data_IF_403228617860
#
_entry.id   IF_403228617860
#
_cell.length_a   1.000
_cell.length_b   1.000
_cell.length_c   1.000
_cell.angle_alpha   90.00
_cell.angle_beta   90.00
_cell.angle_gamma   90.00
#
_symmetry.space_group_name_H-M   'P 1'
#
loop_
_entity.id
_entity.type
_entity.pdbx_description
1 polymer ?
#
# COMPACT_ATOMS: atom_id res chain seq x y z
N UNK A 1 -40.35 -5.04 -59.08
CA UNK A 1 -40.77 -4.00 -57.98
C UNK A 1 -39.55 -2.77 -57.50
N UNK A 2 -40.23 -2.09 -58.10
CA UNK A 2 -38.50 -0.87 -58.34
C UNK A 2 -38.39 -0.31 -56.72
N UNK A 3 -37.12 -0.11 -56.03
CA UNK A 3 -37.49 0.54 -54.71
C UNK A 3 -36.67 2.00 -54.69
N UNK A 4 -37.06 3.23 -54.42
CA UNK A 4 -36.57 4.15 -54.36
C UNK A 4 -36.29 4.47 -52.79
N UNK A 5 -35.70 5.46 -52.44
CA UNK A 5 -35.76 6.84 -51.29
C UNK A 5 -36.58 8.19 -51.19
N UNK A 6 -37.16 8.31 -50.61
CA UNK A 6 -37.81 9.35 -50.55
C UNK A 6 -36.54 10.55 -49.64
N UNK A 7 -36.77 12.12 -49.92
CA UNK A 7 -35.55 12.57 -49.32
C UNK A 7 -35.81 12.81 -47.97
N UNK A 8 -36.36 12.40 -47.36
CA UNK A 8 -36.31 12.22 -45.46
C UNK A 8 -35.59 10.63 -44.92
N UNK A 9 -34.90 10.21 -46.25
CA UNK A 9 -34.36 8.88 -46.37
C UNK A 9 -35.07 7.41 -46.64
N UNK A 10 -36.45 7.55 -45.77
CA UNK A 10 -37.27 6.25 -45.90
C UNK A 10 -37.27 5.81 -47.36
N UNK A 11 -37.10 4.25 -47.54
CA UNK A 11 -37.04 3.09 -48.30
C UNK A 11 -38.73 3.00 -48.85
N UNK A 12 -39.17 3.16 -49.72
CA UNK A 12 -40.29 2.86 -50.68
C UNK A 12 -40.56 2.10 -52.04
N UNK A 13 -41.41 1.39 -51.84
CA UNK A 13 -41.39 0.53 -53.57
C UNK A 13 -42.59 1.43 -54.00
N UNK A 14 -42.08 1.57 -55.30
CA UNK A 14 -42.78 2.35 -56.68
C UNK A 14 -44.54 1.05 -56.85
N UNK A 15 -45.51 1.34 -56.83
CA UNK A 15 -46.93 0.39 -56.70
C UNK A 15 -47.25 0.99 -58.14
N UNK A 16 -47.34 2.20 -58.78
CA UNK A 16 -47.83 2.80 -59.95
C UNK A 16 -47.62 4.26 -60.27
N UNK A 17 -47.95 4.75 -61.60
CA UNK A 17 -47.58 6.20 -61.83
C UNK A 17 -49.07 7.07 -61.84
N UNK A 18 -49.38 7.92 -61.05
CA UNK A 18 -50.66 8.63 -61.00
C UNK A 18 -50.68 9.88 -61.98
N UNK A 19 -49.84 10.04 -62.11
CA UNK A 19 -49.38 11.21 -63.52
C UNK A 19 -47.68 10.89 -63.92
N UNK A 20 -47.46 11.63 -64.82
CA UNK A 20 -46.01 12.53 -65.32
C UNK A 20 -44.88 12.81 -64.41
N UNK A 21 -45.69 13.31 -63.11
CA UNK A 21 -45.02 14.05 -62.18
C UNK A 21 -45.30 13.39 -61.07
N UNK A 22 -46.47 12.51 -60.69
CA UNK A 22 -46.60 11.63 -59.30
C UNK A 22 -46.89 10.69 -59.45
N UNK A 23 -45.85 10.04 -58.31
CA UNK A 23 -45.78 8.42 -58.30
C UNK A 23 -46.90 8.20 -56.74
N UNK A 24 -47.32 6.81 -57.04
CA UNK A 24 -47.61 6.03 -55.61
C UNK A 24 -46.97 5.12 -55.48
N UNK A 25 -46.26 5.30 -53.87
CA UNK A 25 -45.14 4.54 -53.23
C UNK A 25 -45.93 3.96 -52.28
N UNK A 26 -45.48 2.87 -51.66
CA UNK A 26 -45.76 2.58 -50.60
C UNK A 26 -44.01 1.95 -49.24
N UNK A 27 -44.87 2.49 -48.34
CA UNK A 27 -43.73 2.23 -47.27
C UNK A 27 -42.95 0.85 -46.85
N UNK A 28 -41.57 0.89 -46.96
CA UNK A 28 -40.59 -0.89 -46.70
C UNK A 28 -40.20 -0.71 -45.23
N UNK A 29 -41.33 -1.34 -44.38
CA UNK A 29 -40.55 -1.58 -43.18
C UNK A 29 -39.60 -2.60 -43.26
N UNK A 30 -38.65 -2.46 -42.19
CA UNK A 30 -37.93 -3.96 -41.82
C UNK A 30 -37.68 -4.72 -40.63
N UNK A 31 -38.32 -5.78 -40.55
CA UNK A 31 -38.42 -6.57 -39.14
C UNK A 31 -37.54 -6.40 -38.40
N UNK A 32 -37.31 -6.40 -37.26
CA UNK A 32 -35.95 -6.95 -36.63
C UNK A 32 -35.11 -8.33 -36.80
N UNK A 33 -35.67 -8.59 -38.13
CA UNK A 33 -34.93 -9.92 -38.47
C UNK A 33 -34.16 -9.75 -39.52
N UNK A 34 -34.42 -8.69 -40.01
CA UNK A 34 -33.70 -8.04 -41.21
C UNK A 34 -34.70 -8.21 -43.00
N UNK A 35 -35.66 -8.68 -42.89
CA UNK A 35 -36.79 -9.21 -43.70
C UNK A 35 -37.45 -7.47 -44.13
N UNK A 36 -37.44 -6.86 -45.06
CA UNK A 36 -38.31 -5.93 -45.87
C UNK A 36 -39.36 -6.51 -46.38
N UNK A 37 -40.72 -5.74 -45.34
CA UNK A 37 -42.14 -5.91 -46.27
C UNK A 37 -42.43 -5.00 -46.22
N UNK A 38 -42.96 -4.92 -47.67
CA UNK A 38 -43.92 -3.44 -48.15
C UNK A 38 -45.27 -3.40 -47.62
N UNK A 39 -45.12 -2.80 -46.28
CA UNK A 39 -46.59 -2.89 -45.23
C UNK A 39 -47.12 -1.30 -44.81
N UNK A 40 -46.71 0.00 -45.18
CA UNK A 40 -47.40 0.79 -45.06
C UNK A 40 -48.33 1.36 -45.62
N UNK A 41 -49.06 2.53 -45.89
CA UNK A 41 -49.87 3.32 -46.62
C UNK A 41 -49.59 3.59 -47.67
N UNK A 42 -50.97 3.60 -48.65
CA UNK A 42 -50.24 3.99 -49.80
C UNK A 42 -50.01 5.40 -50.25
N UNK A 43 -49.00 6.27 -50.41
CA UNK A 43 -49.54 7.89 -50.36
C UNK A 43 -48.63 8.19 -51.95
N UNK A 44 -48.80 9.17 -52.62
CA UNK A 44 -48.21 9.87 -53.48
C UNK A 44 -47.37 11.04 -53.41
N UNK A 45 -46.21 10.95 -54.04
CA UNK A 45 -44.93 11.65 -54.24
C UNK A 45 -44.35 12.09 -54.80
N UNK A 46 -43.12 12.89 -55.21
CA UNK A 46 -43.16 13.84 -56.67
C UNK A 46 -41.34 13.32 -56.86
N UNK A 47 -40.49 13.18 -55.75
CA UNK A 47 -39.13 13.08 -55.66
C UNK A 47 -38.60 12.00 -54.74
N UNK A 48 -38.18 10.96 -55.84
CA UNK A 48 -37.25 9.95 -55.69
C UNK A 48 -36.31 9.82 -56.12
N UNK A 49 -35.27 9.10 -54.85
CA UNK A 49 -33.86 8.81 -55.15
C UNK A 49 -33.73 7.41 -55.05
N UNK A 50 -32.56 7.04 -56.14
CA UNK A 50 -32.25 5.87 -56.25
C UNK A 50 -31.06 5.17 -54.80
N UNK A 51 -30.86 6.13 -54.11
CA UNK A 51 -29.97 6.12 -52.78
C UNK A 51 -30.55 6.61 -51.59
N UNK A 52 -30.23 5.93 -50.46
CA UNK A 52 -30.65 6.62 -49.54
C UNK A 52 -30.12 7.77 -49.30
N UNK A 53 -30.79 9.47 -49.31
CA UNK A 53 -30.31 10.62 -48.72
C UNK A 53 -29.96 10.56 -47.34
N UNK A 54 -28.63 10.65 -47.06
CA UNK A 54 -28.27 10.88 -45.78
C UNK A 54 -28.13 12.77 -45.78
N UNK A 55 -28.91 13.25 -44.96
CA UNK A 55 -29.25 14.66 -44.22
C UNK A 55 -27.66 15.16 -44.21
N UNK A 56 -27.38 16.56 -44.64
CA UNK A 56 -25.97 16.98 -43.90
C UNK A 56 -25.86 16.98 -42.95
N UNK A 57 -26.67 17.10 -41.75
CA UNK A 57 -26.73 16.90 -40.69
C UNK A 57 -25.91 15.79 -39.69
N UNK A 58 -26.92 14.65 -40.26
CA UNK A 58 -26.63 13.37 -40.10
C UNK A 58 -24.84 12.98 -40.41
N UNK A 59 -24.41 13.04 -41.28
CA UNK A 59 -23.43 12.74 -41.77
C UNK A 59 -22.03 13.58 -40.96
N UNK A 60 -22.50 15.54 -40.84
CA UNK A 60 -21.14 15.85 -39.70
C UNK A 60 -21.87 15.31 -38.35
N UNK A 61 -22.81 14.77 -37.71
CA UNK A 61 -23.38 14.41 -36.35
C UNK A 61 -22.02 13.14 -36.54
N UNK A 62 -21.80 12.23 -37.22
CA UNK A 62 -21.29 10.93 -37.14
C UNK A 62 -19.58 11.24 -37.04
N UNK A 63 -19.21 12.38 -38.10
CA UNK A 63 -17.80 12.85 -38.32
C UNK A 63 -17.24 13.49 -36.57
N UNK A 64 -18.39 14.29 -36.13
CA UNK A 64 -18.21 15.32 -35.00
C UNK A 64 -17.72 13.93 -33.81
N UNK A 65 -18.97 12.50 -33.74
CA UNK A 65 -18.64 12.03 -32.74
C UNK A 65 -17.42 11.17 -32.51
N UNK A 66 -16.97 10.60 -34.06
CA UNK A 66 -15.74 10.33 -34.71
C UNK A 66 -14.69 10.74 -33.77
N UNK A 67 -14.42 12.04 -34.36
CA UNK A 67 -13.46 13.26 -34.03
C UNK A 67 -13.54 13.61 -32.23
N UNK A 68 -14.94 13.53 -31.66
CA UNK A 68 -14.96 13.46 -30.57
C UNK A 68 -14.05 12.39 -29.49
N UNK A 69 -14.58 10.89 -30.12
CA UNK A 69 -14.05 9.76 -29.79
C UNK A 69 -12.19 9.37 -29.94
N UNK A 70 -12.00 9.91 -31.08
CA UNK A 70 -10.61 9.85 -31.12
C UNK A 70 -9.84 10.92 -30.21
N UNK A 71 -10.74 12.30 -30.07
CA UNK A 71 -10.08 13.06 -28.92
C UNK A 71 -9.99 12.55 -27.54
N UNK A 72 -11.59 11.93 -26.91
CA UNK A 72 -11.02 11.13 -25.79
C UNK A 72 -10.03 10.21 -25.63
N UNK A 73 -9.41 9.28 -26.51
CA UNK A 73 -8.84 8.53 -26.58
C UNK A 73 -7.51 8.85 -26.43
N UNK A 74 -6.93 10.11 -27.43
CA UNK A 74 -5.97 11.10 -27.18
C UNK A 74 -5.58 11.48 -25.79
N UNK A 75 -6.71 11.85 -25.08
CA UNK A 75 -6.38 12.53 -24.08
C UNK A 75 -6.32 11.54 -23.12
N UNK A 76 -6.77 10.32 -23.10
CA UNK A 76 -6.29 8.92 -22.07
C UNK A 76 -5.26 8.79 -22.20
N UNK A 77 -4.63 8.77 -23.30
CA UNK A 77 -3.14 8.37 -23.81
C UNK A 77 -1.69 9.54 -23.39
N UNK A 78 -2.26 10.38 -23.29
CA UNK A 78 -1.71 11.69 -22.82
C UNK A 78 -1.52 11.61 -21.27
N UNK A 79 -2.96 11.62 -20.53
CA UNK A 79 -3.16 11.15 -19.16
C UNK A 79 -1.91 9.93 -18.43
N UNK A 80 -1.90 8.85 -19.42
CA UNK A 80 -1.32 7.52 -18.78
C UNK A 80 0.19 8.14 -19.07
N UNK A 81 0.90 9.02 -20.26
CA UNK A 81 1.89 9.25 -20.07
C UNK A 81 2.22 10.42 -19.28
N UNK A 82 1.59 11.48 -18.94
CA UNK A 82 1.83 12.40 -17.62
C UNK A 82 1.78 11.60 -16.69
N UNK A 83 1.07 10.60 -16.26
CA UNK A 83 1.39 9.70 -14.92
C UNK A 83 2.32 9.08 -14.75
N UNK A 84 2.80 8.12 -15.86
CA UNK A 84 4.36 7.56 -15.84
C UNK A 84 5.81 8.82 -16.02
N UNK A 85 5.81 9.55 -16.74
CA UNK A 85 6.48 10.82 -16.29
C UNK A 85 6.52 11.14 -14.83
N UNK A 86 5.19 11.39 -14.49
CA UNK A 86 5.31 12.19 -12.77
C UNK A 86 5.59 10.48 -11.94
N UNK A 87 5.51 9.74 -12.36
CA UNK A 87 6.07 8.27 -11.17
C UNK A 87 7.57 8.04 -11.54
N UNK A 88 8.11 8.42 -12.96
CA UNK A 88 9.84 8.62 -13.76
C UNK A 88 10.22 9.80 -12.45
N UNK A 89 9.21 11.17 -12.77
CA UNK A 89 10.19 12.37 -11.87
C UNK A 89 10.32 11.86 -10.59
N UNK A 90 9.26 11.55 -9.84
CA UNK A 90 9.22 11.14 -8.36
C UNK A 90 10.58 9.89 -8.16
N UNK A 91 10.76 9.04 -9.13
CA UNK A 91 11.93 8.24 -8.53
C UNK A 91 13.12 8.80 -8.78
N UNK A 92 13.29 9.53 -10.00
CA UNK A 92 14.58 10.46 -10.23
C UNK A 92 14.74 11.42 -8.94
N UNK A 93 13.45 12.11 -8.40
CA UNK A 93 13.34 12.93 -7.10
C UNK A 93 14.23 12.29 -5.77
N UNK A 94 14.14 11.05 -5.66
CA UNK A 94 14.21 10.09 -4.55
C UNK A 94 15.67 9.32 -4.94
N UNK A 95 16.24 9.36 -6.26
CA UNK A 95 17.43 8.95 -6.29
C UNK A 95 18.55 9.68 -6.08
N UNK A 96 18.24 11.64 -6.66
CA UNK A 96 18.98 11.99 -6.54
C UNK A 96 18.80 12.83 -4.80
N UNK A 97 17.80 12.59 -4.14
CA UNK A 97 17.77 12.65 -2.50
C UNK A 97 19.09 11.57 -1.93
N UNK A 98 18.47 10.04 -2.04
CA UNK A 98 19.41 9.56 -1.54
C UNK A 98 20.98 9.24 -2.10
N UNK A 99 21.11 9.31 -3.19
CA UNK A 99 22.50 9.51 -3.65
C UNK A 99 23.08 10.47 -2.87
N UNK A 100 22.69 11.78 -2.98
CA UNK A 100 23.30 13.57 -2.18
C UNK A 100 23.49 12.88 -1.04
N UNK A 101 22.53 12.49 -0.21
CA UNK A 101 22.96 11.82 0.93
C UNK A 101 23.74 11.29 1.40
N UNK A 102 23.94 9.82 0.55
CA UNK A 102 25.01 8.96 0.72
C UNK A 102 26.12 9.84 0.57
N UNK A 103 26.22 10.38 -0.51
CA UNK A 103 27.70 11.12 -1.25
C UNK A 103 27.97 12.10 0.14
N UNK A 104 27.05 12.40 0.64
CA UNK A 104 27.62 13.57 2.02
C UNK A 104 27.81 13.19 3.03
N UNK A 105 27.63 11.74 3.07
CA UNK A 105 28.12 10.95 4.52
C UNK A 105 29.01 9.42 3.96
N UNK A 106 29.15 9.52 2.53
CA UNK A 106 30.09 8.56 2.58
C UNK A 106 31.91 7.58 2.98
N UNK A 107 32.22 9.50 3.11
CA UNK A 107 33.27 9.70 3.92
C UNK A 107 33.50 9.21 5.68
N UNK A 108 31.92 9.42 6.03
CA UNK A 108 31.56 9.15 7.62
C UNK A 108 31.29 7.95 7.82
N UNK A 109 30.72 7.27 6.31
CA UNK A 109 30.06 5.51 6.67
C UNK A 109 31.39 4.91 6.94
N UNK A 110 31.43 3.68 7.37
CA UNK A 110 32.25 2.39 7.77
C UNK A 110 32.00 1.66 6.65
N UNK A 111 32.56 2.01 5.55
CA UNK A 111 32.70 1.46 4.41
C UNK A 111 33.66 -0.52 4.92
N UNK A 112 34.53 -0.26 5.69
CA UNK A 112 35.17 -1.48 5.93
C UNK A 112 34.46 -2.39 6.94
N UNK A 113 33.57 -1.61 7.76
CA UNK A 113 32.27 -2.35 8.68
C UNK A 113 31.99 -3.01 7.53
N UNK A 114 30.66 -2.22 6.12
CA UNK A 114 30.31 -3.02 5.45
C UNK A 114 30.80 -3.97 4.68
N UNK A 115 32.44 -4.25 4.17
CA UNK A 115 33.38 -5.08 4.09
C UNK A 115 33.14 -6.29 4.62
N UNK A 116 33.39 -6.14 5.90
CA UNK A 116 33.24 -7.04 7.03
C UNK A 116 31.97 -8.26 7.04
N UNK A 117 31.25 -6.91 6.90
CA UNK A 117 29.54 -8.08 7.05
C UNK A 117 29.34 -8.54 5.29
N UNK A 118 29.48 -7.76 4.20
CA UNK A 118 29.33 -8.66 3.02
C UNK A 118 30.64 -10.19 2.91
N UNK A 119 31.61 -10.01 3.71
CA UNK A 119 32.29 -10.98 3.23
C UNK A 119 32.60 -11.87 4.48
N UNK A 120 31.46 -12.13 5.47
CA UNK A 120 31.60 -12.67 6.72
C UNK A 120 32.39 -12.99 7.46
N UNK A 121 32.96 -11.61 7.40
CA UNK A 121 34.13 -11.69 9.29
C UNK A 121 33.63 -11.41 10.62
N UNK A 122 32.00 -11.30 10.59
CA UNK A 122 30.71 -10.84 11.60
C UNK A 122 30.86 -12.44 12.30
N UNK A 123 30.64 -12.36 13.51
CA UNK A 123 30.23 -13.39 14.54
C UNK A 123 29.16 -12.98 14.95
N UNK A 124 29.04 -12.16 15.07
CA UNK A 124 27.60 -11.97 15.91
C UNK A 124 26.33 -11.30 15.31
N UNK A 125 25.13 -10.85 15.59
CA UNK A 125 23.99 -10.23 14.83
C UNK A 125 23.46 -9.21 16.02
N UNK A 126 22.63 -8.34 16.12
CA UNK A 126 21.86 -7.71 16.66
C UNK A 126 20.66 -7.16 16.30
N UNK A 127 19.81 -7.78 16.34
CA UNK A 127 18.42 -7.03 15.74
C UNK A 127 17.97 -5.82 16.26
N UNK A 128 17.26 -5.08 15.67
CA UNK A 128 16.59 -3.53 16.45
C UNK A 128 15.05 -3.68 17.00
N UNK A 129 15.29 -4.04 17.89
CA UNK A 129 13.41 -4.62 18.44
C UNK A 129 12.82 -3.54 19.03
N UNK A 130 11.91 -3.48 19.49
CA UNK A 130 10.90 -2.47 20.22
C UNK A 130 11.57 -2.19 21.80
N UNK A 131 12.01 -3.84 22.03
CA UNK A 131 12.42 -4.06 23.14
C UNK A 131 14.42 -4.00 23.45
N UNK A 132 14.90 -4.38 24.32
CA UNK A 132 16.54 -4.57 24.45
C UNK A 132 16.40 -5.55 23.81
N UNK A 133 17.60 -5.63 22.87
CA UNK A 133 17.72 -6.57 21.20
C UNK A 133 18.63 -8.07 22.07
N UNK A 134 18.32 -8.87 21.17
CA UNK A 134 19.44 -9.97 22.19
C UNK A 134 20.20 -10.28 21.03
N UNK A 135 21.64 -10.92 21.87
CA UNK A 135 22.84 -10.95 21.18
C UNK A 135 22.58 -12.24 20.33
N UNK A 136 22.33 -13.09 19.12
CA UNK A 136 22.41 -14.17 18.45
C UNK A 136 24.18 -14.20 17.44
N UNK A 137 24.43 -15.82 17.14
CA UNK A 137 25.44 -15.86 16.32
C UNK A 137 24.84 -15.54 14.87
N UNK A 138 25.80 -14.90 13.70
CA UNK A 138 25.75 -14.71 12.43
C UNK A 138 25.50 -15.38 11.78
N UNK A 139 25.78 -16.76 11.66
CA UNK A 139 25.13 -18.13 11.80
C UNK A 139 23.38 -18.36 11.59
N UNK A 140 23.05 -18.57 13.19
CA UNK A 140 22.11 -18.88 13.72
C UNK A 140 20.83 -17.78 13.05
N UNK A 141 21.67 -16.41 13.02
CA UNK A 141 20.94 -15.39 12.60
C UNK A 141 20.53 -15.01 11.24
N UNK A 142 21.68 -15.32 10.73
CA UNK A 142 21.53 -15.21 8.79
C UNK A 142 20.93 -16.67 8.47
N UNK A 143 20.88 -17.55 8.62
CA UNK A 143 20.22 -18.97 8.30
C UNK A 143 18.53 -18.60 8.00
N UNK A 144 17.85 -19.43 6.95
CA UNK A 144 16.83 -19.17 6.38
C UNK A 144 16.36 -20.83 6.97
N UNK A 145 15.49 -20.90 7.98
CA UNK A 145 15.51 -22.99 8.28
C UNK A 145 13.92 -22.80 7.98
N UNK A 146 13.40 -23.42 7.93
CA UNK A 146 12.06 -24.43 7.46
C UNK A 146 12.20 -25.31 9.03
N UNK A 147 10.94 -25.03 9.53
CA UNK A 147 10.80 -26.22 10.63
C UNK A 147 9.41 -26.63 9.74
N UNK A 148 9.27 -27.37 9.42
CA UNK A 148 7.90 -27.85 9.50
C UNK A 148 8.02 -29.38 9.85
N UNK A 149 7.01 -29.63 11.23
CA UNK A 149 6.99 -31.07 11.06
C UNK A 149 7.93 -31.44 12.06
N UNK A 150 9.02 -30.26 12.84
CA UNK A 150 10.18 -30.71 13.66
C UNK A 150 11.41 -31.17 12.86
N UNK A 151 11.14 -31.02 11.40
CA UNK A 151 12.33 -31.05 10.43
C UNK A 151 12.73 -29.65 9.99
N UNK A 152 13.95 -29.47 10.55
CA UNK A 152 15.28 -28.49 10.28
C UNK A 152 15.45 -28.47 8.84
N UNK A 153 15.38 -27.93 8.18
CA UNK A 153 16.17 -27.84 6.33
C UNK A 153 16.60 -26.89 6.39
N UNK A 154 18.06 -26.56 5.91
CA UNK A 154 18.55 -25.32 5.33
C UNK A 154 17.71 -24.59 4.33
N UNK A 155 17.08 -24.03 4.35
CA UNK A 155 16.76 -23.32 2.91
C UNK A 155 17.56 -22.00 2.28
N UNK A 156 18.91 -21.69 3.03
CA UNK A 156 19.23 -20.77 2.39
C UNK A 156 19.70 -19.54 3.06
N UNK A 157 20.53 -18.82 3.21
CA UNK A 157 20.38 -17.33 3.96
C UNK A 157 19.58 -16.20 3.40
N UNK A 158 18.74 -15.59 4.66
CA UNK A 158 18.23 -14.69 4.64
C UNK A 158 19.00 -13.35 3.82
N UNK A 159 17.80 -12.71 3.19
CA UNK A 159 18.42 -11.60 1.89
C UNK A 159 18.61 -10.89 3.11
N UNK A 160 19.85 -9.83 2.37
CA UNK A 160 20.38 -8.46 2.98
C UNK A 160 19.99 -7.11 2.26
N UNK A 161 19.32 -6.71 2.52
CA UNK A 161 19.00 -5.01 2.16
C UNK A 161 20.28 -4.06 2.82
N UNK A 162 20.60 -3.45 1.73
CA UNK A 162 21.91 -2.47 1.94
C UNK A 162 21.18 -0.85 2.47
N UNK A 163 19.93 -0.81 1.93
CA UNK A 163 19.35 0.84 1.44
C UNK A 163 18.07 0.44 1.43
N UNK A 164 17.50 0.90 2.66
CA UNK A 164 16.44 1.08 3.06
C UNK A 164 15.45 1.88 2.73
N UNK A 165 14.86 2.17 3.23
CA UNK A 165 13.98 3.65 3.00
C UNK A 165 14.90 4.35 3.42
N UNK A 166 15.76 4.85 4.18
CA UNK A 166 17.11 5.76 4.58
C UNK A 166 17.52 6.61 4.01
N UNK A 167 17.57 8.03 5.12
CA UNK A 167 17.79 9.34 4.51
C UNK A 167 19.54 9.35 3.88
N UNK A 168 20.07 8.53 3.08
CA UNK A 168 21.58 8.01 2.54
C UNK A 168 22.37 7.46 3.59
N UNK A 169 22.10 7.00 4.89
CA UNK A 169 22.76 6.01 5.56
C UNK A 169 22.82 4.62 5.15
N UNK A 170 23.59 3.68 5.26
CA UNK A 170 23.82 2.55 5.40
C UNK A 170 23.30 1.84 6.29
N UNK A 171 22.11 1.42 6.13
CA UNK A 171 21.40 0.69 7.06
C UNK A 171 21.33 -0.70 6.38
N UNK A 172 21.76 -1.81 7.18
CA UNK A 172 21.29 -2.88 6.72
C UNK A 172 20.24 -3.61 7.24
N UNK A 173 19.39 -4.19 6.47
CA UNK A 173 18.29 -4.89 6.87
C UNK A 173 17.94 -6.11 6.36
N UNK A 174 17.61 -7.13 7.54
CA UNK A 174 17.41 -8.56 6.72
C UNK A 174 16.25 -9.03 6.85
N UNK A 175 15.49 -9.43 5.80
CA UNK A 175 14.36 -9.93 5.25
C UNK A 175 14.45 -11.22 6.58
N UNK A 176 13.21 -11.42 6.57
CA UNK A 176 12.95 -13.08 6.63
C UNK A 176 13.24 -13.86 6.06
N UNK A 177 12.98 -14.36 4.96
CA UNK A 177 13.15 -15.23 4.11
C UNK A 177 14.07 -14.68 2.65
N UNK A 178 14.98 -15.86 2.46
CA UNK A 178 16.20 -15.87 1.42
C UNK A 178 15.66 -15.23 0.11
N UNK A 179 14.75 -15.44 -0.42
CA UNK A 179 13.82 -14.82 -1.79
C UNK A 179 13.50 -13.40 -1.31
N UNK A 180 13.84 -12.57 -0.04
CA UNK A 180 13.68 -11.13 -0.02
C UNK A 180 12.21 -10.83 0.86
N UNK A 181 11.29 -11.91 0.42
CA UNK A 181 9.92 -12.20 1.41
C UNK A 181 9.65 -11.55 2.45
N UNK A 182 8.57 -11.47 2.98
CA UNK A 182 8.61 -11.35 4.54
C UNK A 182 8.81 -9.86 5.17
N UNK A 183 8.46 -9.40 5.97
CA UNK A 183 9.33 -8.35 6.70
C UNK A 183 10.72 -8.05 6.89
N UNK A 184 11.04 -6.59 6.77
CA UNK A 184 12.79 -6.70 7.02
C UNK A 184 13.05 -6.06 8.70
N UNK A 185 13.76 -6.56 9.33
CA UNK A 185 14.29 -5.78 10.18
C UNK A 185 15.80 -5.34 9.99
N UNK A 186 15.74 -4.28 10.85
CA UNK A 186 17.21 -3.62 10.85
C UNK A 186 18.02 -4.49 12.14
N UNK A 187 19.32 -4.82 11.34
CA UNK A 187 20.65 -5.11 11.94
C UNK A 187 21.83 -4.66 11.92
N UNK A 188 22.17 -4.55 13.27
CA UNK A 188 23.63 -4.28 13.52
C UNK A 188 24.65 -5.29 13.67
N UNK A 189 25.88 -6.13 13.13
CA UNK A 189 27.01 -7.05 12.96
C UNK A 189 28.27 -6.19 13.55
N UNK A 190 28.27 -7.53 14.41
CA UNK A 190 29.98 -7.35 15.08
C UNK A 190 30.54 -8.41 15.19
N UNK A 191 32.39 -8.39 15.02
CA UNK A 191 33.15 -9.25 14.94
C UNK A 191 33.02 -9.42 16.52
N UNK A 192 33.55 -8.96 17.63
CA UNK A 192 33.61 -9.81 18.89
C UNK A 192 32.53 -9.87 19.69
N UNK A 193 32.24 -10.24 20.71
CA UNK A 193 31.24 -10.35 21.81
C UNK A 193 31.00 -8.86 22.59
N UNK A 194 31.72 -8.40 22.77
CA UNK A 194 32.50 -7.38 23.54
C UNK A 194 31.63 -5.95 22.72
N UNK A 195 31.96 -6.20 21.55
CA UNK A 195 31.34 -4.86 20.68
C UNK A 195 30.06 -4.72 20.92
N UNK A 196 29.33 -6.37 20.46
CA UNK A 196 27.98 -6.42 20.35
C UNK A 196 27.38 -6.50 22.05
N UNK A 197 27.79 -6.63 23.05
CA UNK A 197 27.68 -6.27 24.26
C UNK A 197 27.68 -4.63 24.49
N UNK A 198 28.62 -4.02 24.24
CA UNK A 198 28.53 -2.66 24.32
C UNK A 198 27.60 -1.84 23.59
N UNK A 199 26.80 -2.34 22.17
CA UNK A 199 25.68 -2.11 21.48
C UNK A 199 24.74 -1.78 21.98
N UNK A 200 24.54 -3.22 22.47
CA UNK A 200 23.19 -3.58 23.80
C UNK A 200 23.20 -2.85 24.77
N UNK A 201 24.85 -2.20 25.61
CA UNK A 201 24.51 -1.55 26.57
C UNK A 201 23.95 0.22 26.06
N UNK A 202 24.50 0.00 25.28
CA UNK A 202 24.10 1.58 24.74
C UNK A 202 22.76 2.07 24.26
N UNK A 203 22.12 0.67 23.96
CA UNK A 203 20.89 1.08 23.32
C UNK A 203 19.53 0.94 24.89
N UNK A 204 19.99 0.00 25.51
CA UNK A 204 19.55 -0.12 27.13
C UNK A 204 19.43 1.23 27.65
N UNK A 205 21.04 1.90 27.68
CA UNK A 205 20.65 3.62 28.44
C UNK A 205 20.38 4.50 27.78
N UNK A 206 19.86 4.36 25.95
CA UNK A 206 19.05 5.54 24.99
C UNK A 206 17.54 5.08 25.60
N UNK A 207 17.45 3.54 25.45
CA UNK A 207 16.16 3.70 26.43
C UNK A 207 15.75 4.02 27.69
N UNK A 208 16.66 4.21 28.60
CA UNK A 208 16.47 4.40 29.50
C UNK A 208 15.91 6.23 29.93
N UNK A 209 16.47 6.49 28.82
CA UNK A 209 16.04 8.52 28.74
C UNK A 209 14.65 8.57 28.34
N UNK A 210 14.02 7.14 27.19
CA UNK A 210 13.04 7.36 26.67
C UNK A 210 11.68 6.81 27.68
N UNK A 211 11.61 6.41 28.18
CA UNK A 211 10.82 5.72 29.30
C UNK A 211 10.26 4.13 28.64
N UNK A 212 11.38 3.31 28.08
CA UNK A 212 11.25 2.05 27.12
C UNK A 212 12.05 0.82 27.72
N UNK A 213 13.21 1.10 29.45
CA UNK A 213 13.51 0.14 29.63
C UNK A 213 12.80 -0.66 30.86
N UNK A 214 12.84 -1.88 30.87
CA UNK A 214 11.88 -2.42 32.00
C UNK A 214 12.92 -3.25 32.93
N UNK A 215 12.47 -3.64 34.52
CA UNK A 215 13.47 -5.05 35.34
C UNK A 215 14.10 -5.94 34.22
N UNK A 216 12.96 -6.75 33.68
CA UNK A 216 13.39 -7.76 32.62
C UNK A 216 14.00 -7.38 31.59
N UNK A 217 13.87 -6.49 31.15
CA UNK A 217 15.50 -5.94 29.93
C UNK A 217 16.43 -5.62 30.78
N UNK A 218 16.67 -5.39 31.78
CA UNK A 218 17.94 -5.47 32.97
C UNK A 218 18.55 -6.63 33.05
N UNK A 219 17.41 -7.55 33.30
CA UNK A 219 17.57 -8.65 33.48
C UNK A 219 18.12 -9.61 32.76
N UNK A 220 17.60 -9.36 31.40
CA UNK A 220 18.10 -9.68 29.70
C UNK A 220 19.71 -9.56 29.85
N UNK A 221 20.06 -8.51 29.67
CA UNK A 221 21.29 -7.54 29.60
C UNK A 221 22.20 -7.93 30.78
N UNK A 222 21.93 -8.60 31.79
CA UNK A 222 22.94 -9.53 33.00
C UNK A 222 23.01 -10.46 32.59
N UNK A 223 22.01 -11.29 31.94
CA UNK A 223 22.21 -13.17 31.19
C UNK A 223 22.84 -13.13 30.15
N UNK A 224 23.40 -11.59 29.36
CA UNK A 224 24.27 -11.53 28.53
C UNK A 224 25.20 -11.26 28.63
N UNK A 225 25.69 -11.14 29.71
CA UNK A 225 26.94 -10.86 30.61
C UNK A 225 27.82 -9.48 30.35
N UNK A 226 26.61 -8.74 29.88
CA UNK A 226 26.55 -7.11 29.96
C UNK A 226 26.18 -6.43 31.40
N UNK A 227 27.80 -5.97 31.77
CA UNK A 227 27.95 -5.26 33.11
C UNK A 227 27.43 -3.52 33.17
N UNK A 228 27.06 -3.14 33.80
CA UNK A 228 26.64 -1.47 33.95
C UNK A 228 27.25 -1.68 35.19
N UNK A 229 27.95 0.25 34.81
CA UNK A 229 28.92 0.57 36.39
C UNK A 229 27.77 0.74 37.30
N UNK A 230 28.40 0.79 38.64
CA UNK A 230 27.39 1.57 39.74
C UNK A 230 26.68 2.89 39.48
N UNK A 231 27.32 3.78 38.54
CA UNK A 231 26.54 5.47 38.39
C UNK A 231 25.51 4.35 37.73
N UNK A 232 25.22 3.60 36.12
CA UNK A 232 24.59 3.40 35.60
C UNK A 232 24.02 2.36 35.95
N UNK A 233 23.57 1.46 36.96
CA UNK A 233 23.04 1.02 37.77
C UNK A 233 22.20 1.79 38.96
N UNK A 234 22.27 2.94 39.26
CA UNK A 234 21.88 3.84 40.00
C UNK A 234 20.72 4.40 39.46
N UNK A 235 21.46 5.27 38.43
CA UNK A 235 19.97 5.87 37.26
C UNK A 235 18.99 4.71 36.67
N UNK A 236 19.87 3.69 36.45
CA UNK A 236 18.38 2.16 36.21
C UNK A 236 17.55 2.24 37.23
N UNK A 237 17.88 2.17 38.52
CA UNK A 237 17.45 2.33 39.69
C UNK A 237 16.08 3.42 40.14
N UNK A 238 16.55 4.88 40.02
CA UNK A 238 15.84 5.53 40.11
C UNK A 238 15.17 5.87 38.99
N UNK A 239 15.37 5.49 37.87
CA UNK A 239 14.30 5.43 36.82
C UNK A 239 13.12 5.01 36.98
N UNK A 240 13.75 3.51 37.09
CA UNK A 240 12.67 2.41 37.10
C UNK A 240 11.77 2.47 38.68
N UNK A 241 12.10 2.77 39.73
CA UNK A 241 11.66 3.29 40.37
C UNK A 241 10.40 4.35 40.59
N UNK A 242 10.82 5.69 39.96
CA UNK A 242 9.87 7.14 39.97
C UNK A 242 9.01 6.22 39.10
N UNK A 243 9.13 6.05 37.64
CA UNK A 243 7.94 5.17 37.07
C UNK A 243 6.84 4.21 37.17
N UNK A 244 7.95 3.31 38.21
CA UNK A 244 6.88 2.48 38.86
C UNK A 244 5.76 3.16 40.00
N UNK A 245 6.10 3.97 40.96
CA UNK A 245 5.32 5.09 41.74
C UNK A 245 4.34 5.49 40.82
N UNK A 246 4.88 6.11 39.63
CA UNK A 246 3.59 6.72 38.79
C UNK A 246 2.89 5.99 38.37
N UNK A 247 3.37 4.95 37.63
CA UNK A 247 1.93 3.80 37.74
C UNK A 247 1.46 3.11 38.20
N UNK A 248 1.68 3.00 39.75
CA UNK A 248 1.05 2.50 41.09
C UNK A 248 -0.07 4.07 41.20
N UNK A 249 0.06 4.99 41.29
CA UNK A 249 -0.49 6.11 41.70
C UNK A 249 -1.70 6.07 40.48
N UNK A 250 -1.52 6.12 39.20
CA UNK A 250 -2.45 6.50 38.17
C UNK A 250 -3.34 4.84 37.86
N UNK A 251 -2.86 3.45 38.26
CA UNK A 251 -3.54 2.79 38.44
C UNK A 251 -4.07 2.82 39.75
N UNK A 252 -4.40 3.13 40.86
CA UNK A 252 -4.86 3.33 42.20
C UNK A 252 -6.45 4.51 41.48
N UNK A 253 -5.83 5.59 40.97
CA UNK A 253 -6.74 6.34 40.29
C UNK A 253 -7.82 5.64 39.93
N UNK A 254 -7.17 4.98 38.99
CA UNK A 254 -8.39 4.50 37.77
C UNK A 254 -9.06 3.23 38.63
N UNK A 255 -8.33 2.45 39.82
CA UNK A 255 -9.40 1.48 40.68
C UNK A 255 -10.15 2.20 41.44
N UNK A 256 -9.66 3.62 41.55
CA UNK A 256 -10.97 4.21 42.31
C UNK A 256 -12.16 4.89 41.71
N UNK A 257 -11.75 4.99 40.30
CA UNK A 257 -12.95 5.67 39.23
C UNK A 257 -13.65 4.48 39.30
N UNK A 258 -13.27 3.09 38.58
CA UNK A 258 -14.12 2.03 38.99
C UNK A 258 -15.01 1.52 40.04
N UNK A 259 -14.34 1.54 40.82
CA UNK A 259 -14.82 1.67 42.20
C UNK A 259 -16.19 2.36 42.26
N UNK A 260 -16.01 3.93 41.93
CA UNK A 260 -17.40 4.97 42.36
C UNK A 260 -18.06 4.72 40.90
N UNK A 261 -18.10 3.73 39.97
CA UNK A 261 -19.12 3.73 38.72
C UNK A 261 -19.88 2.33 39.14
N UNK A 262 -18.33 1.55 39.66
CA UNK A 262 -20.18 0.28 39.98
C UNK A 262 -20.89 0.87 41.13
N UNK A 263 -20.43 1.55 42.47
CA UNK A 263 -21.07 1.97 43.14
C UNK A 263 -22.53 2.42 42.78
N UNK A 264 -22.23 3.93 41.83
CA UNK A 264 -23.21 4.48 41.49
C UNK A 264 -24.55 3.63 40.22
N UNK A 265 -23.67 2.59 39.56
CA UNK A 265 -24.62 1.66 38.83
C UNK A 265 -25.28 0.58 39.85
N UNK A 266 -24.57 0.60 41.03
CA UNK A 266 -25.68 -0.47 42.21
C UNK A 266 -26.79 -0.13 42.66
N UNK A 267 -26.67 1.64 42.80
CA UNK A 267 -27.55 2.89 43.99
C UNK A 267 -28.77 2.93 42.34
N UNK A 268 -28.53 3.00 40.94
CA UNK A 268 -29.49 3.38 40.22
C UNK A 268 -30.18 2.11 40.01
N UNK A 269 -29.46 0.74 39.96
CA UNK A 269 -30.41 -0.73 40.18
C UNK A 269 -31.44 -0.93 41.38
N UNK A 270 -30.83 0.16 42.61
CA UNK A 270 -31.46 -0.56 44.09
C UNK A 270 -32.84 0.37 43.83
N UNK A 271 -32.28 1.49 43.32
CA UNK A 271 -33.47 2.65 42.89
C UNK A 271 -34.62 2.04 41.57
N UNK A 272 -34.06 1.22 40.52
CA UNK A 272 -35.62 1.07 39.33
C UNK A 272 -35.64 -0.52 40.43
N UNK A 273 -35.38 -0.96 41.21
CA UNK A 273 -35.54 -2.44 42.06
C UNK A 273 -37.02 -1.93 43.25
N UNK A 274 -36.61 -0.65 43.55
CA UNK A 274 -37.50 -0.04 44.64
C UNK A 274 -39.19 0.73 43.80
N UNK A 275 -38.79 1.48 42.81
CA UNK A 275 -39.81 1.97 41.77
C UNK A 275 -40.40 1.10 40.97
N UNK A 276 -40.23 -0.64 40.38
CA UNK A 276 -40.46 -1.89 39.91
C UNK A 276 -41.76 -2.67 41.10
N UNK A 277 -41.48 -2.28 42.29
CA UNK A 277 -42.00 -3.26 43.73
C UNK A 277 -43.18 -2.11 44.15
N UNK A 278 -43.43 -0.92 43.49
CA UNK A 278 -44.76 -0.03 44.06
C UNK A 278 -45.37 0.11 42.63
#
# INVERSE_FOLDING_TARGET
METKFLSDGRKVVVVGELNNQEKIVQEVFVTQQGDEIPGGERFVVKSLHDQPVETWSSREKVKQEKALADAKLKIEKINSEISNLQNTLSFWREMVKQVKAFSDHINDADLDHFADVMTGQVKFAIRRDYGVPSIEKFEDFMSSIDNYYGRKNFEGIKCLSLLGSTNGDIALRVNRYSDGSGGSDTVEFYKTIEEARQCVKRIAMEKLNGNGLSIDDVKKCRKMGIVFSRDELQKIKERLFSTSEKNLAHYQENFDKQVAQINDGKLAIEKMLNEAIN
#
